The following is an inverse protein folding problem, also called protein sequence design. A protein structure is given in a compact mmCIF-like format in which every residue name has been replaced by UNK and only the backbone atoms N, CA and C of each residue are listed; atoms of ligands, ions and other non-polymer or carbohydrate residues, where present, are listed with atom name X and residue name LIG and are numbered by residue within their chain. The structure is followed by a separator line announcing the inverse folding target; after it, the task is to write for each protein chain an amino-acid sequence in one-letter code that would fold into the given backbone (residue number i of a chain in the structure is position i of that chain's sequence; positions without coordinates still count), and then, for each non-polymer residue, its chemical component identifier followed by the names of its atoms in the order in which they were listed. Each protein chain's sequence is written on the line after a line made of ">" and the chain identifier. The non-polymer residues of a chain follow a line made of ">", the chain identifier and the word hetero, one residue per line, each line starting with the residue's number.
data_IF_645540375632
#
_entry.id   IF_645540375632
#
_cell.length_a   1.000
_cell.length_b   1.000
_cell.length_c   1.000
_cell.angle_alpha   90.00
_cell.angle_beta   90.00
_cell.angle_gamma   90.00
#
_symmetry.space_group_name_H-M   'P 1'
#
loop_
_entity.id
_entity.type
_entity.pdbx_description
1 polymer ?
#
# COMPACT_ATOMS: atom_id res chain seq x y z
N UNK A 1 3.18 6.94 28.98
CA UNK A 1 3.57 6.61 27.76
C UNK A 1 2.39 7.16 26.67
N UNK A 2 2.73 7.73 25.57
CA UNK A 2 1.81 8.07 24.52
C UNK A 2 1.62 6.73 23.41
N UNK A 3 0.08 5.78 23.93
CA UNK A 3 0.23 5.08 23.16
C UNK A 3 0.05 5.26 21.46
N UNK A 4 -0.20 4.01 21.10
CA UNK A 4 -0.44 3.79 19.34
C UNK A 4 -1.23 4.48 18.50
N UNK A 5 -1.69 5.65 19.60
CA UNK A 5 -2.32 6.89 19.03
C UNK A 5 -1.49 7.77 17.65
N UNK A 6 -0.24 7.95 18.55
CA UNK A 6 0.49 8.52 17.02
C UNK A 6 0.44 8.28 16.16
N UNK A 7 0.55 6.68 15.70
CA UNK A 7 0.93 6.31 14.32
C UNK A 7 -0.36 6.28 13.31
N UNK A 8 -1.56 6.41 14.09
CA UNK A 8 -2.73 6.82 13.35
C UNK A 8 -2.95 8.21 12.66
N UNK A 9 -1.65 9.36 12.55
CA UNK A 9 -1.87 9.97 12.20
C UNK A 9 -0.88 10.40 10.38
N UNK A 10 -0.40 9.46 11.13
CA UNK A 10 0.12 8.84 9.54
C UNK A 10 -0.75 7.78 8.80
N UNK A 11 -0.80 7.28 9.35
CA UNK A 11 -1.97 5.72 8.35
C UNK A 11 -3.18 6.41 8.05
N UNK A 12 -4.61 6.98 8.67
CA UNK A 12 -5.69 6.62 9.14
C UNK A 12 -5.62 8.30 7.24
N UNK A 13 -4.81 9.04 7.27
CA UNK A 13 -4.78 10.45 6.07
C UNK A 13 -4.48 9.46 5.23
N UNK A 14 -3.34 8.75 4.69
CA UNK A 14 -3.18 7.96 3.68
C UNK A 14 -4.52 7.05 3.35
N UNK A 15 -5.13 6.29 3.99
CA UNK A 15 -5.45 4.82 4.32
C UNK A 15 -7.22 5.31 3.37
N UNK A 16 -7.47 7.16 3.82
CA UNK A 16 -8.84 7.43 3.33
C UNK A 16 -8.74 8.16 1.99
N UNK A 17 -7.39 8.39 1.63
CA UNK A 17 -7.21 9.12 -0.07
C UNK A 17 -6.80 7.72 -0.71
N UNK A 18 -7.04 6.86 -0.27
CA UNK A 18 -7.06 5.28 -0.98
C UNK A 18 -7.87 4.89 -0.96
N UNK A 19 -8.72 5.35 -0.52
CA UNK A 19 -9.97 4.42 -0.43
C UNK A 19 -10.91 4.06 -2.07
N UNK A 20 -11.41 3.17 -2.71
CA UNK A 20 -11.66 2.62 -3.82
C UNK A 20 -13.68 2.30 -3.21
N UNK A 21 -14.67 2.53 -4.46
CA UNK A 21 -15.66 2.14 -4.94
C UNK A 21 -15.68 0.41 -5.58
N UNK A 22 -14.30 0.27 -6.28
CA UNK A 22 -14.50 -1.12 -6.39
C UNK A 22 -13.19 -1.89 -5.90
N UNK A 23 -13.29 -3.22 -6.03
CA UNK A 23 -11.85 -4.32 -5.40
C UNK A 23 -10.42 -3.22 -5.35
N UNK A 24 -10.16 -3.44 -4.59
CA UNK A 24 -8.90 -2.60 -3.70
C UNK A 24 -8.21 -3.80 -2.83
N UNK A 25 -6.92 -3.32 -3.47
CA UNK A 25 -5.62 -4.23 -2.12
C UNK A 25 -4.70 -3.43 -1.68
N UNK A 26 -4.32 -2.74 -0.86
CA UNK A 26 -3.32 -1.81 0.03
C UNK A 26 -2.09 -2.85 0.68
N UNK A 27 -0.75 -2.88 -0.31
CA UNK A 27 0.20 -3.24 0.75
C UNK A 27 0.74 -2.43 1.60
N UNK A 28 0.92 -2.96 2.39
CA UNK A 28 1.28 -1.89 3.98
C UNK A 28 2.05 -2.98 5.21
N UNK A 29 2.71 -2.47 5.63
CA UNK A 29 3.57 -2.87 6.61
C UNK A 29 2.38 -2.18 8.16
N UNK A 30 1.31 -1.48 8.09
CA UNK A 30 0.38 -0.85 8.89
C UNK A 30 -0.74 -1.25 8.89
N UNK A 31 -0.85 -2.78 8.57
CA UNK A 31 -2.12 -2.94 9.39
C UNK A 31 -2.61 -2.74 10.39
N UNK A 32 -3.77 -2.82 11.25
CA UNK A 32 -5.05 -3.13 10.01
C UNK A 32 -5.25 -1.86 10.08
N UNK A 33 -5.04 -1.12 10.45
CA UNK A 33 -5.29 0.61 10.32
C UNK A 33 -5.81 1.10 9.06
N UNK A 34 -4.71 1.01 8.05
CA UNK A 34 -4.63 1.14 6.90
C UNK A 34 -5.90 0.30 5.67
N UNK A 35 -6.47 -0.71 6.12
CA UNK A 35 -7.30 -1.34 5.80
C UNK A 35 -8.86 -0.92 6.36
N UNK A 36 -8.87 -0.89 7.81
CA UNK A 36 -10.19 -0.39 8.12
C UNK A 36 -10.86 1.04 7.82
N UNK A 37 -9.82 2.04 7.45
CA UNK A 37 -9.83 3.53 7.19
C UNK A 37 -9.84 3.66 5.85
N UNK A 38 -9.24 2.95 5.20
CA UNK A 38 -9.58 3.07 3.31
C UNK A 38 -10.95 2.05 3.05
N UNK A 39 -11.40 0.85 3.61
CA UNK A 39 -12.25 0.28 3.08
C UNK A 39 -11.92 -0.60 1.87
N UNK A 40 -10.85 -1.16 1.94
CA UNK A 40 -9.69 -1.57 1.03
C UNK A 40 -9.02 -3.16 2.02
N UNK A 41 -8.76 -4.61 1.62
CA UNK A 41 -8.46 -5.50 1.66
C UNK A 41 -7.00 -4.63 2.15
N UNK A 42 -6.23 -5.18 3.12
CA UNK A 42 -5.12 -5.09 3.09
C UNK A 42 -3.71 -5.93 3.51
N UNK A 43 -2.85 -6.01 3.04
CA UNK A 43 -2.01 -7.34 3.54
C UNK A 43 -0.36 -6.51 3.48
N UNK A 44 0.50 -7.56 4.33
CA UNK A 44 1.96 -7.36 4.22
C UNK A 44 2.15 -7.03 2.92
N UNK A 45 3.60 -6.86 3.05
CA UNK A 45 5.02 -7.04 1.76
C UNK A 45 5.04 -8.22 2.30
N UNK A 46 5.46 -8.68 2.88
CA UNK A 46 5.98 -10.49 3.05
C UNK A 46 4.49 -11.40 2.47
N UNK A 47 3.35 -11.23 2.82
CA UNK A 47 1.88 -11.95 2.63
C UNK A 47 1.91 -11.61 1.02
N UNK A 48 1.63 -10.00 0.52
CA UNK A 48 2.14 -10.29 -0.87
C UNK A 48 2.47 -10.81 -1.27
N UNK A 49 3.96 -10.85 -1.22
CA UNK A 49 5.16 -11.77 -2.31
C UNK A 49 4.98 -13.29 -2.12
N UNK A 50 3.91 -13.68 -1.59
CA UNK A 50 3.86 -15.49 -1.10
C UNK A 50 2.17 -15.36 -1.73
N UNK A 51 1.36 -14.51 -2.38
CA UNK A 51 0.17 -14.94 -3.17
C UNK A 51 0.26 -14.74 -4.27
N UNK A 52 -0.76 -14.67 -5.34
CA UNK A 52 -0.64 -14.75 -6.66
C UNK A 52 -1.90 -13.36 -6.83
N UNK A 53 -0.90 -12.44 -7.16
CA UNK A 53 -2.06 -10.79 -7.31
C UNK A 53 -3.70 -10.98 -7.79
N UNK A 54 -4.47 -10.37 -7.24
CA UNK A 54 -5.73 -10.53 -7.47
C UNK A 54 -5.82 -9.97 -8.85
N UNK A 55 -6.37 -10.46 -9.87
CA UNK A 55 -6.95 -9.91 -11.17
C UNK A 55 -8.04 -8.94 -10.75
N UNK A 56 -8.01 -7.97 -11.54
CA UNK A 56 -9.38 -7.15 -11.76
C UNK A 56 -8.76 -5.92 -10.75
N UNK A 57 -8.23 -5.93 -9.78
CA UNK A 57 -7.68 -5.23 -8.52
C UNK A 57 -6.91 -4.06 -8.38
N UNK A 58 -7.42 -3.19 -7.64
CA UNK A 58 -6.62 -2.07 -7.57
C UNK A 58 -5.37 -1.85 -6.61
N UNK A 59 -4.15 -2.45 -7.30
CA UNK A 59 -3.38 -3.18 -5.64
C UNK A 59 -2.69 -1.72 -5.60
N UNK A 60 -2.33 -1.14 -4.28
CA UNK A 60 -1.20 0.03 -4.02
C UNK A 60 -0.36 -0.34 -2.86
N UNK A 61 0.72 -0.01 -2.95
CA UNK A 61 2.08 -0.26 -1.83
C UNK A 61 1.77 0.85 -1.27
N UNK A 62 2.10 0.88 -0.20
CA UNK A 62 2.35 2.59 0.96
C UNK A 62 3.32 2.19 1.44
N UNK A 63 4.20 3.46 1.40
CA UNK A 63 5.73 3.03 2.16
C UNK A 63 5.69 4.86 2.62
N UNK A 64 6.68 4.45 3.89
CA UNK A 64 6.25 5.91 4.68
C UNK A 64 7.87 6.15 4.76
N UNK A 65 8.27 7.53 5.04
CA UNK A 65 9.73 8.05 4.62
C UNK A 65 10.58 7.47 6.21
N UNK A 66 9.71 7.22 7.43
CA UNK A 66 10.18 6.88 8.60
C UNK A 66 9.85 4.79 8.61
N UNK A 67 9.44 4.93 7.96
CA UNK A 67 8.51 3.45 8.38
C UNK A 67 9.34 2.07 8.44
N UNK A 68 9.43 1.47 9.10
CA UNK A 68 10.37 0.27 9.50
C UNK A 68 9.84 -0.77 9.02
N UNK A 69 8.39 -1.21 8.75
CA UNK A 69 7.93 -1.98 8.51
C UNK A 69 8.14 -2.68 7.05
N UNK A 70 8.70 -2.07 6.48
CA UNK A 70 9.17 -1.79 4.73
C UNK A 70 10.09 -2.32 3.55
N UNK A 71 9.64 -2.77 2.65
CA UNK A 71 10.87 -3.83 2.31
C UNK A 71 12.04 -2.70 1.80
N UNK A 72 13.21 -2.61 1.17
CA UNK A 72 14.39 -2.08 0.81
C UNK A 72 13.83 -2.03 -0.57
N UNK A 73 14.57 -1.10 -1.53
CA UNK A 73 14.10 -0.29 -2.61
C UNK A 73 14.56 -1.90 -3.93
N UNK A 74 15.56 -2.53 -3.27
CA UNK A 74 15.72 -3.95 -4.20
C UNK A 74 14.51 -4.85 -3.46
N UNK A 75 13.74 -4.93 -2.78
CA UNK A 75 12.82 -6.16 -2.34
C UNK A 75 11.33 -5.14 -3.07
N UNK A 76 11.29 -4.16 -3.04
CA UNK A 76 10.26 -3.34 -3.20
C UNK A 76 10.10 -3.47 -4.92
N UNK A 77 11.11 -3.55 -5.65
CA UNK A 77 11.21 -3.61 -7.23
C UNK A 77 10.60 -5.30 -7.51
N UNK A 78 11.27 -6.31 -6.41
CA UNK A 78 10.44 -7.31 -6.98
C UNK A 78 9.56 -7.74 -6.62
N UNK A 79 8.81 -6.79 -6.00
CA UNK A 79 7.27 -7.12 -5.61
C UNK A 79 6.57 -6.45 -6.29
N UNK A 80 7.03 -5.24 -7.07
CA UNK A 80 6.44 -4.51 -8.21
C UNK A 80 6.61 -5.20 -9.24
N UNK A 81 7.74 -5.96 -9.80
CA UNK A 81 8.42 -6.82 -10.73
C UNK A 81 8.11 -5.86 -11.84
N UNK A 82 7.80 -5.95 -13.54
CA UNK A 82 7.82 -4.88 -14.38
C UNK A 82 6.34 -4.74 -14.76
N UNK A 83 5.38 -4.83 -13.53
CA UNK A 83 4.23 -4.29 -13.73
C UNK A 83 3.99 -2.65 -13.91
N UNK A 84 3.77 -2.08 -14.86
CA UNK A 84 3.12 -0.55 -15.07
C UNK A 84 2.87 -0.25 -13.96
N UNK A 85 3.17 1.06 -13.36
CA UNK A 85 2.64 1.56 -12.08
C UNK A 85 2.73 3.46 -12.33
N UNK A 86 2.12 3.79 -11.53
CA UNK A 86 1.92 5.25 -10.89
C UNK A 86 2.65 5.61 -9.71
N UNK A 87 3.31 6.61 -9.35
CA UNK A 87 3.72 7.01 -8.36
C UNK A 87 3.26 8.40 -7.71
N UNK A 88 2.65 8.40 -6.68
CA UNK A 88 2.62 9.55 -5.97
C UNK A 88 2.49 9.93 -4.30
N UNK A 89 2.76 11.07 -3.69
CA UNK A 89 3.42 11.66 -2.45
C UNK A 89 2.33 11.80 -1.84
N UNK A 90 1.60 10.99 -0.33
CA UNK A 90 0.72 11.62 0.59
C UNK A 90 1.71 12.30 1.24
N UNK A 91 1.16 13.62 1.87
CA UNK A 91 2.15 14.40 3.01
C UNK A 91 1.22 13.80 4.12
N UNK A 92 1.59 13.48 5.27
CA UNK A 92 1.11 13.20 6.79
C UNK A 92 2.04 13.65 7.86
N UNK A 93 1.13 14.20 8.78
CA UNK A 93 1.71 15.19 10.29
C UNK A 93 2.12 14.52 11.25
N UNK A 94 2.21 12.69 10.87
CA UNK A 94 2.21 11.72 12.01
C UNK A 94 3.74 11.52 12.09
N UNK A 95 4.23 10.45 13.15
CA UNK A 95 5.56 9.91 13.13
C UNK A 95 6.16 9.27 11.91
N UNK A 96 5.47 9.12 10.73
CA UNK A 96 5.93 8.11 9.89
C UNK A 96 6.32 8.62 8.85
N UNK A 97 5.69 10.22 9.19
CA UNK A 97 6.31 11.31 7.89
C UNK A 97 5.47 10.85 6.63
N UNK A 98 6.07 11.63 5.21
CA UNK A 98 5.57 11.58 3.88
C UNK A 98 5.35 9.53 3.20
N UNK A 99 4.22 9.88 2.99
CA UNK A 99 3.78 8.41 2.40
C UNK A 99 4.19 8.87 0.92
N UNK A 100 4.99 7.59 0.07
CA UNK A 100 5.01 7.42 -0.94
C UNK A 100 3.76 6.15 -1.46
N UNK A 101 3.29 6.64 -2.36
CA UNK A 101 1.80 5.60 -2.68
C UNK A 101 2.25 5.24 -4.07
N UNK A 102 2.45 3.91 -4.67
CA UNK A 102 2.68 3.38 -5.84
C UNK A 102 1.39 2.12 -6.32
N UNK A 103 0.60 2.68 -7.55
CA UNK A 103 -0.37 1.89 -8.05
C UNK A 103 0.23 1.36 -9.12
N UNK A 104 -0.49 -0.17 -9.26
CA UNK A 104 -0.21 -0.81 -9.89
C UNK A 104 -1.50 -0.38 -11.06
N UNK A 105 -1.13 -0.62 -12.25
CA UNK A 105 -1.94 0.15 -13.24
C UNK A 105 -2.11 -1.71 -13.74
N UNK A 106 -3.67 -1.68 -13.78
CA UNK A 106 -3.91 -3.20 -14.48
C UNK A 106 -3.56 -3.10 -15.95
N UNK A 107 -2.30 -4.01 -16.12
CA UNK A 107 -1.48 -4.75 -16.80
C UNK A 107 -2.67 -4.81 -18.11
N UNK A 108 -2.75 -4.35 -19.55
CA UNK A 108 -3.57 -4.88 -20.36
C UNK A 108 -3.18 -5.47 -21.20
N UNK A 109 -3.07 -7.39 -20.32
CA UNK A 109 -2.07 -8.18 -21.09
C UNK A 109 -2.24 -9.42 -20.11
N UNK A 110 -2.84 -10.66 -21.22
CA UNK A 110 -2.95 -11.80 -20.78
C UNK A 110 -4.04 -12.06 -20.10
N UNK A 111 -5.40 -12.00 -20.19
CA UNK A 111 -6.05 -13.38 -20.50
C UNK A 111 -5.90 -14.32 -20.94
N UNK A 112 -5.95 -16.06 -20.88
CA UNK A 112 -5.93 -17.15 -22.01
C UNK A 112 -7.00 -16.38 -23.48
N UNK A 113 -5.96 -16.96 -24.05
CA UNK A 113 -6.88 -17.03 -25.55
C UNK A 113 -7.52 -18.50 -25.31
#
# INVERSE_FOLDING_TARGET
>A
MPGPTSLSHSTVPVARQLSSKGPCLLVTGYEPEVGWYSGCDAVTYAQYSQMTPPRDTKITFILFERGRLQPDAAGLQRLIGSHPHTSRTIRTHGPLGTSIVITLTPGAGNGPR
#
